data_IF_957636004525
#
_entry.id   IF_957636004525
#
_cell.length_a   1.000
_cell.length_b   1.000
_cell.length_c   1.000
_cell.angle_alpha   90.00
_cell.angle_beta   90.00
_cell.angle_gamma   90.00
#
_symmetry.space_group_name_H-M   'P 1'
#
loop_
_entity.id
_entity.type
_entity.pdbx_description
1 polymer ?
#
# COMPACT_ATOMS: atom_id res chain seq x y z
N UNK A 1 -35.45 -33.80 5.87
CA UNK A 1 -36.11 -33.82 7.47
C UNK A 1 -36.14 -32.84 8.17
N UNK A 2 -37.18 -31.73 8.36
CA UNK A 2 -37.13 -30.84 9.25
C UNK A 2 -38.76 -30.38 9.76
N UNK A 3 -38.72 -30.08 10.61
CA UNK A 3 -40.47 -29.42 10.94
C UNK A 3 -40.61 -29.19 12.50
N UNK A 4 -41.82 -28.60 13.43
CA UNK A 4 -42.02 -28.49 14.00
C UNK A 4 -41.04 -29.41 15.69
N UNK A 5 -41.42 -31.28 15.54
CA UNK A 5 -40.57 -31.91 16.07
C UNK A 5 -39.15 -31.30 16.25
N UNK A 6 -38.63 -31.02 15.16
CA UNK A 6 -36.79 -30.87 15.12
C UNK A 6 -36.56 -29.39 15.75
N UNK A 7 -37.24 -28.12 15.59
CA UNK A 7 -37.47 -27.30 16.70
C UNK A 7 -37.72 -27.07 17.99
N UNK A 8 -38.81 -28.17 18.27
CA UNK A 8 -38.45 -28.47 19.44
C UNK A 8 -37.09 -29.18 19.80
N UNK A 9 -36.75 -30.42 19.43
CA UNK A 9 -35.20 -30.90 19.93
C UNK A 9 -34.29 -29.92 19.54
N UNK A 10 -34.14 -29.30 18.69
CA UNK A 10 -33.46 -28.01 18.86
C UNK A 10 -32.96 -27.25 20.08
N UNK A 11 -34.89 -26.91 20.30
CA UNK A 11 -34.47 -26.10 21.91
C UNK A 11 -34.51 -26.50 22.91
N UNK A 12 -34.85 -27.83 23.46
CA UNK A 12 -34.53 -28.68 24.41
C UNK A 12 -32.85 -29.07 24.29
N UNK A 13 -32.26 -28.83 23.06
CA UNK A 13 -30.57 -29.37 22.94
C UNK A 13 -29.62 -28.29 23.07
N UNK A 14 -30.25 -26.97 23.35
CA UNK A 14 -29.48 -25.46 23.73
C UNK A 14 -29.32 -25.35 25.04
N UNK A 15 -27.71 -25.85 25.14
CA UNK A 15 -26.94 -25.91 26.44
C UNK A 15 -26.87 -23.97 26.99
N UNK A 16 -27.08 -23.82 28.14
CA UNK A 16 -27.22 -22.25 28.27
C UNK A 16 -26.75 -21.10 27.38
N UNK A 17 -27.66 -20.06 27.44
CA UNK A 17 -27.87 -19.16 26.23
C UNK A 17 -26.09 -18.33 26.73
N UNK A 18 -25.82 -18.43 27.98
CA UNK A 18 -24.43 -17.96 28.32
C UNK A 18 -23.05 -18.45 27.23
N UNK A 19 -23.17 -19.79 26.74
CA UNK A 19 -21.86 -20.42 25.76
C UNK A 19 -22.62 -19.80 24.54
N UNK A 20 -23.30 -19.09 24.20
CA UNK A 20 -23.82 -19.01 22.73
C UNK A 20 -22.21 -18.00 21.77
N UNK A 21 -21.63 -17.57 22.67
CA UNK A 21 -20.57 -16.36 22.03
C UNK A 21 -19.44 -17.78 21.34
N UNK A 22 -19.43 -19.21 22.26
CA UNK A 22 -18.38 -19.94 22.49
C UNK A 22 -18.91 -20.65 20.82
N UNK A 23 -20.00 -21.25 20.97
CA UNK A 23 -20.54 -22.27 19.77
C UNK A 23 -20.71 -20.95 18.18
N UNK A 24 -20.72 -20.00 18.65
CA UNK A 24 -20.75 -18.95 17.19
C UNK A 24 -19.03 -18.99 16.88
N UNK A 25 -17.95 -18.73 17.61
CA UNK A 25 -16.71 -18.59 17.43
C UNK A 25 -16.33 -20.29 16.87
N UNK A 26 -17.03 -21.48 17.53
CA UNK A 26 -16.44 -22.49 16.91
C UNK A 26 -17.32 -22.93 15.22
N UNK A 27 -18.35 -22.61 15.36
CA UNK A 27 -18.84 -22.53 13.89
C UNK A 27 -18.44 -21.81 12.85
N UNK A 28 -17.80 -20.63 13.19
CA UNK A 28 -16.69 -19.62 12.95
C UNK A 28 -15.45 -20.09 12.33
N UNK A 29 -14.96 -20.98 12.97
CA UNK A 29 -13.49 -21.78 12.69
C UNK A 29 -13.87 -22.37 12.04
N UNK A 30 -15.27 -23.56 12.32
CA UNK A 30 -15.71 -24.56 11.03
C UNK A 30 -15.89 -24.10 9.67
N UNK A 31 -16.05 -22.71 9.88
CA UNK A 31 -16.49 -22.59 8.08
C UNK A 31 -15.21 -21.78 7.53
N UNK A 32 -14.54 -21.30 8.45
CA UNK A 32 -13.19 -20.72 7.98
C UNK A 32 -12.11 -21.94 7.30
N UNK A 33 -12.39 -23.02 8.27
CA UNK A 33 -11.35 -24.34 7.82
C UNK A 33 -11.80 -25.09 6.35
N UNK A 34 -13.51 -25.06 6.23
CA UNK A 34 -13.87 -25.22 4.99
C UNK A 34 -13.81 -24.35 3.75
N UNK A 35 -13.64 -23.31 4.01
CA UNK A 35 -13.06 -22.22 2.63
C UNK A 35 -11.92 -22.22 2.24
N UNK A 36 -11.36 -22.46 3.42
CA UNK A 36 -9.84 -22.01 3.63
C UNK A 36 -9.27 -24.06 2.30
N UNK A 37 -10.03 -25.07 2.85
CA UNK A 37 -10.06 -25.59 2.28
C UNK A 37 -10.31 -26.17 0.83
N UNK A 38 -11.63 -25.20 0.19
CA UNK A 38 -11.69 -25.07 -0.65
C UNK A 38 -10.99 -23.92 -1.80
N UNK A 39 -10.39 -23.04 -1.18
CA UNK A 39 -8.99 -22.30 -1.77
C UNK A 39 -7.88 -23.14 -2.20
N UNK A 40 -7.67 -24.03 -1.31
CA UNK A 40 -6.69 -24.86 -1.73
C UNK A 40 -6.63 -25.41 -2.99
N UNK A 41 -8.02 -26.45 -2.92
CA UNK A 41 -8.21 -27.51 -3.39
C UNK A 41 -8.38 -26.82 -5.14
N UNK A 42 -9.00 -25.79 -5.33
CA UNK A 42 -8.89 -24.26 -6.23
C UNK A 42 -7.56 -24.44 -6.42
N UNK A 43 -6.77 -23.81 -5.70
CA UNK A 43 -5.22 -23.25 -6.08
C UNK A 43 -4.69 -24.75 -6.67
N UNK A 44 -4.11 -25.74 -5.75
CA UNK A 44 -3.94 -27.39 -6.56
C UNK A 44 -4.10 -27.55 -7.63
N UNK A 45 -5.61 -27.76 -8.03
CA UNK A 45 -5.99 -28.01 -9.58
C UNK A 45 -5.81 -27.03 -10.56
N UNK A 46 -5.42 -25.82 -10.31
CA UNK A 46 -4.61 -25.09 -11.64
C UNK A 46 -4.04 -25.27 -11.18
N UNK A 47 -2.94 -25.54 -10.52
CA UNK A 47 -1.08 -25.68 -10.67
C UNK A 47 -1.42 -27.17 -11.07
N UNK A 48 -1.86 -27.94 -11.34
CA UNK A 48 -1.98 -29.99 -11.81
C UNK A 48 -2.58 -29.79 -13.14
N UNK A 49 -3.14 -28.47 -13.69
CA UNK A 49 -3.99 -28.32 -15.28
C UNK A 49 -2.50 -27.86 -15.96
N UNK A 50 -2.55 -28.35 -17.48
CA UNK A 50 -1.98 -27.41 -18.04
C UNK A 50 -2.26 -26.06 -18.59
N UNK A 51 -2.16 -24.59 -18.31
CA UNK A 51 -3.08 -23.47 -18.29
C UNK A 51 -1.80 -22.66 -18.90
N UNK A 52 -2.45 -21.69 -19.44
CA UNK A 52 -1.44 -20.55 -20.27
C UNK A 52 -1.10 -19.60 -19.15
N UNK A 53 -1.44 -20.07 -18.29
CA UNK A 53 -1.04 -18.58 -16.91
C UNK A 53 -0.09 -19.03 -16.39
N UNK A 54 0.96 -17.65 -16.51
CA UNK A 54 2.18 -18.02 -15.45
C UNK A 54 2.23 -18.55 -13.88
N UNK A 55 3.06 -19.55 -13.33
CA UNK A 55 3.08 -19.98 -11.87
C UNK A 55 3.09 -19.17 -11.19
N UNK A 56 3.80 -17.54 -11.26
CA UNK A 56 3.99 -16.28 -10.55
C UNK A 56 2.45 -15.63 -10.56
N UNK A 57 1.36 -16.09 -11.44
CA UNK A 57 0.19 -15.33 -11.72
C UNK A 57 -1.12 -15.96 -10.56
N UNK A 58 -0.71 -17.83 -10.95
CA UNK A 58 -1.39 -18.60 -10.01
C UNK A 58 -0.85 -18.80 -8.41
N UNK A 59 0.27 -18.02 -8.00
CA UNK A 59 0.84 -17.87 -6.59
C UNK A 59 -0.40 -16.63 -6.55
N UNK A 60 -0.37 -15.41 -7.05
CA UNK A 60 -0.79 -14.60 -6.45
C UNK A 60 -2.47 -14.36 -6.35
N UNK A 61 -3.36 -15.34 -7.33
CA UNK A 61 -4.84 -15.62 -7.17
C UNK A 61 -4.93 -16.27 -5.96
N UNK A 62 -3.65 -17.64 -5.59
CA UNK A 62 -4.01 -18.41 -4.27
C UNK A 62 -3.65 -17.10 -3.01
N UNK A 63 -2.97 -16.07 -3.05
CA UNK A 63 -2.80 -14.92 -1.91
C UNK A 63 -3.96 -14.28 -1.88
N UNK A 64 -4.59 -13.89 -2.96
CA UNK A 64 -5.97 -12.94 -3.02
C UNK A 64 -6.74 -13.64 -2.05
N UNK A 65 -6.88 -15.08 -2.47
CA UNK A 65 -7.98 -15.79 -2.36
C UNK A 65 -8.13 -16.27 -0.38
N UNK A 66 -6.86 -16.89 0.03
CA UNK A 66 -6.63 -16.62 1.11
C UNK A 66 -6.82 -15.51 2.18
N UNK A 67 -6.47 -14.18 1.42
CA UNK A 67 -6.38 -12.89 2.02
C UNK A 67 -7.91 -12.79 2.35
N UNK A 68 -8.42 -13.16 1.36
CA UNK A 68 -10.27 -12.88 1.30
C UNK A 68 -11.06 -13.72 2.79
N UNK A 69 -10.62 -14.34 2.54
CA UNK A 69 -11.23 -15.52 4.09
C UNK A 69 -10.30 -14.87 5.39
N UNK A 70 -9.56 -14.20 5.31
CA UNK A 70 -8.76 -13.72 6.18
C UNK A 70 -9.43 -12.47 6.60
N UNK A 71 -9.95 -11.52 5.64
CA UNK A 71 -10.73 -10.90 5.57
C UNK A 71 -12.31 -10.56 5.81
N UNK A 72 -12.64 -11.85 5.76
CA UNK A 72 -14.12 -12.01 6.13
C UNK A 72 -14.44 -11.26 7.50
N UNK A 73 -14.20 -10.14 7.18
CA UNK A 73 -14.99 -9.26 8.33
C UNK A 73 -16.12 -8.30 7.21
N UNK A 74 -17.37 -8.72 7.85
CA UNK A 74 -18.53 -8.53 6.78
C UNK A 74 -18.44 -7.39 6.71
N UNK A 75 -18.52 -7.31 5.37
CA UNK A 75 -19.03 -6.24 4.15
C UNK A 75 -20.21 -6.21 3.75
N UNK A 76 -21.05 -5.45 4.96
CA UNK A 76 -22.48 -5.82 5.72
C UNK A 76 -22.79 -4.68 5.14
N UNK A 77 -24.31 -3.87 5.05
CA UNK A 77 -24.49 -2.60 5.19
C UNK A 77 -24.78 -1.90 6.47
N UNK A 78 -23.72 -1.23 6.79
CA UNK A 78 -23.48 -0.68 8.38
C UNK A 78 -24.55 0.28 8.25
N UNK A 79 -24.65 0.81 9.54
CA UNK A 79 -25.36 2.10 9.71
C UNK A 79 -24.89 3.29 9.73
N UNK A 80 -24.85 4.36 9.35
CA UNK A 80 -23.69 5.50 9.68
C UNK A 80 -22.78 5.20 10.56
N UNK A 81 -23.70 5.51 11.87
CA UNK A 81 -23.44 5.19 13.51
C UNK A 81 -22.11 4.62 13.38
N UNK A 82 -21.73 3.22 13.36
CA UNK A 82 -20.76 2.53 12.92
C UNK A 82 -19.35 3.07 12.21
N UNK A 83 -19.37 4.21 11.84
CA UNK A 83 -18.36 5.33 11.21
C UNK A 83 -18.02 6.27 11.92
N UNK A 84 -19.01 6.73 12.83
CA UNK A 84 -18.86 8.23 13.89
C UNK A 84 -18.18 8.26 14.61
N UNK A 85 -17.37 7.24 14.90
CA UNK A 85 -16.54 7.33 16.61
C UNK A 85 -15.24 7.50 15.42
N UNK A 86 -15.12 6.43 14.45
CA UNK A 86 -13.48 6.48 13.57
C UNK A 86 -13.60 8.13 12.87
N UNK A 87 -14.97 8.42 13.02
CA UNK A 87 -14.40 9.84 12.09
C UNK A 87 -14.18 11.07 12.82
N UNK A 88 -14.82 10.70 14.44
CA UNK A 88 -14.12 11.80 15.28
C UNK A 88 -12.81 11.99 15.61
N UNK A 89 -12.51 10.68 15.87
CA UNK A 89 -10.84 10.60 15.95
C UNK A 89 -10.27 11.24 15.21
N UNK A 90 -10.87 10.76 13.86
CA UNK A 90 -10.26 11.77 12.60
C UNK A 90 -10.06 12.70 12.57
N UNK A 91 -11.34 13.79 13.14
CA UNK A 91 -11.38 15.06 12.89
C UNK A 91 -11.04 15.79 14.39
N UNK A 92 -10.69 15.53 15.65
CA UNK A 92 -9.95 15.23 16.69
C UNK A 92 -8.53 15.76 16.43
N UNK A 93 -7.77 14.27 15.70
CA UNK A 93 -6.15 14.83 14.80
C UNK A 93 -5.92 15.90 14.12
N UNK A 94 -7.31 16.32 12.63
CA UNK A 94 -7.09 17.05 12.18
C UNK A 94 -7.45 18.72 13.44
N UNK A 95 -8.11 18.54 14.45
CA UNK A 95 -8.01 19.69 15.02
C UNK A 95 -6.37 19.72 16.22
N UNK A 96 -6.23 18.85 16.49
CA UNK A 96 -4.83 18.57 17.11
C UNK A 96 -3.35 19.24 16.23
N UNK A 97 -3.79 19.48 14.82
CA UNK A 97 -1.90 19.32 13.75
C UNK A 97 -1.52 18.08 14.04
N UNK A 98 -2.17 16.65 14.46
CA UNK A 98 -1.79 15.56 14.08
C UNK A 98 -2.27 15.01 12.44
N UNK A 99 -2.68 15.59 11.50
CA UNK A 99 -3.27 15.61 10.25
C UNK A 99 -2.29 14.14 9.75
N UNK A 100 -1.28 13.84 10.39
CA UNK A 100 -0.40 13.39 9.48
C UNK A 100 -0.50 11.36 9.54
N UNK A 101 -1.26 11.71 10.84
CA UNK A 101 -1.70 10.24 11.11
C UNK A 101 -2.58 9.16 10.22
N UNK A 102 -3.94 10.09 9.88
CA UNK A 102 -4.77 9.67 8.63
C UNK A 102 -4.79 10.14 7.23
N UNK A 103 -3.80 11.08 6.99
CA UNK A 103 -3.19 11.86 5.75
C UNK A 103 -2.08 12.13 5.21
N UNK A 104 -1.87 12.26 3.63
CA UNK A 104 -0.41 12.33 3.42
C UNK A 104 -0.62 13.35 2.72
N UNK A 105 0.24 14.50 2.72
CA UNK A 105 0.36 15.60 1.68
C UNK A 105 1.49 15.40 0.77
N UNK A 106 1.35 15.97 -0.26
CA UNK A 106 2.08 15.62 -1.68
C UNK A 106 3.47 16.30 -1.33
N UNK A 107 3.52 17.64 -0.83
CA UNK A 107 4.58 18.41 -0.70
C UNK A 107 4.19 20.06 -1.76
N UNK A 108 3.12 19.80 -2.20
CA UNK A 108 2.86 21.13 -3.02
C UNK A 108 1.81 21.85 -2.51
N UNK A 109 2.11 22.87 -1.63
CA UNK A 109 1.16 23.43 -1.00
C UNK A 109 -0.11 23.94 -1.52
N UNK A 110 -0.43 24.54 -2.56
CA UNK A 110 -1.53 24.73 -3.60
C UNK A 110 -2.33 23.45 -4.05
N UNK A 111 -1.96 22.23 -3.91
CA UNK A 111 -2.64 20.73 -4.31
C UNK A 111 -2.63 20.24 -2.50
N UNK A 112 -1.39 20.56 -1.76
CA UNK A 112 -1.99 20.28 0.05
C UNK A 112 -3.47 21.15 0.31
N UNK A 113 -3.23 22.52 -0.07
CA UNK A 113 -4.52 23.46 0.23
C UNK A 113 -5.69 22.92 -0.24
N UNK A 114 -6.20 22.49 -2.01
CA UNK A 114 -7.16 22.28 -2.51
C UNK A 114 -7.70 21.05 -1.75
N UNK A 115 -6.99 19.84 -1.63
CA UNK A 115 -7.47 18.89 -1.10
C UNK A 115 -7.38 18.33 0.57
N UNK A 116 -6.58 19.08 1.23
CA UNK A 116 -6.49 18.94 2.69
C UNK A 116 -5.69 17.63 3.05
N UNK A 117 -4.63 17.61 1.78
CA UNK A 117 -4.10 15.92 2.18
C UNK A 117 -4.50 15.23 1.32
N UNK A 118 -4.29 13.71 1.25
CA UNK A 118 -4.74 12.56 0.76
C UNK A 118 -5.22 11.71 2.08
N UNK A 119 -6.08 10.89 1.88
CA UNK A 119 -6.68 9.76 2.75
C UNK A 119 -5.69 8.65 2.80
N UNK A 120 -5.48 7.51 3.51
CA UNK A 120 -4.11 6.38 3.43
C UNK A 120 -5.26 5.40 2.50
N UNK A 121 -6.48 5.55 2.23
CA UNK A 121 -7.59 4.51 0.83
C UNK A 121 -7.27 5.41 -0.12
N UNK A 122 -7.10 6.30 -0.79
CA UNK A 122 -7.07 7.60 -1.86
C UNK A 122 -6.11 6.35 -2.87
N UNK A 123 -6.58 6.21 -4.32
CA UNK A 123 -6.38 5.72 -5.48
C UNK A 123 -5.76 7.35 -6.61
N UNK A 124 -4.74 7.53 -6.40
CA UNK A 124 -4.31 8.96 -6.89
C UNK A 124 -3.70 8.53 -8.33
N UNK A 125 -4.29 8.87 -9.36
CA UNK A 125 -3.73 8.89 -10.82
C UNK A 125 -3.66 10.33 -11.44
N UNK A 126 -2.14 10.09 -11.77
CA UNK A 126 -1.41 11.32 -12.63
C UNK A 126 -1.23 10.95 -13.98
N UNK A 127 -2.35 11.83 -15.12
CA UNK A 127 -2.40 11.65 -16.60
C UNK A 127 -1.19 12.87 -16.98
N UNK A 128 -0.81 12.41 -18.17
CA UNK A 128 0.06 13.83 -18.82
C UNK A 128 0.45 13.07 -20.21
N UNK A 129 1.14 13.79 -20.62
CA UNK A 129 1.55 12.92 -22.07
C UNK A 129 3.29 12.72 -21.53
N UNK A 130 4.00 12.08 -22.63
CA UNK A 130 5.53 12.43 -22.56
C UNK A 130 5.96 13.44 -22.56
N UNK A 131 7.18 13.67 -21.97
CA UNK A 131 7.69 14.88 -21.54
C UNK A 131 6.77 16.05 -20.63
N UNK A 132 5.35 15.46 -19.68
CA UNK A 132 4.70 16.70 -19.16
C UNK A 132 5.56 16.45 -17.75
N UNK A 133 6.10 15.79 -17.41
CA UNK A 133 6.72 15.87 -16.44
C UNK A 133 6.21 14.45 -15.38
N UNK A 134 5.48 13.64 -15.58
CA UNK A 134 5.07 12.79 -14.52
C UNK A 134 5.62 12.17 -13.08
N UNK A 135 6.80 11.86 -14.08
CA UNK A 135 8.15 11.12 -13.84
C UNK A 135 8.63 11.78 -12.66
N UNK A 136 9.09 13.16 -12.69
CA UNK A 136 9.33 14.38 -12.17
C UNK A 136 8.44 14.68 -10.77
N UNK A 137 7.10 14.55 -11.11
CA UNK A 137 6.07 14.91 -10.11
C UNK A 137 6.05 13.48 -9.15
N UNK A 138 6.30 12.70 -9.52
CA UNK A 138 6.00 11.00 -8.69
C UNK A 138 7.60 11.72 -7.71
N UNK A 139 8.53 11.76 -8.23
CA UNK A 139 9.72 11.72 -7.66
C UNK A 139 9.37 12.78 -6.44
N UNK A 140 9.24 14.26 -6.82
CA UNK A 140 9.45 15.25 -5.71
C UNK A 140 7.64 14.95 -4.87
N UNK A 141 7.18 14.04 -5.46
CA UNK A 141 5.94 13.54 -4.07
C UNK A 141 7.04 12.62 -3.36
N UNK A 142 7.93 11.72 -3.71
CA UNK A 142 8.00 10.37 -2.86
C UNK A 142 9.38 11.17 -1.94
N UNK A 143 10.02 12.67 -2.44
CA UNK A 143 11.02 13.18 -1.87
C UNK A 143 10.79 13.32 -0.76
N UNK A 144 9.00 14.16 -0.86
CA UNK A 144 8.69 15.31 0.07
C UNK A 144 8.11 13.98 1.17
N UNK A 145 7.58 12.95 1.03
CA UNK A 145 7.03 11.80 1.81
C UNK A 145 8.28 11.20 2.68
N UNK A 146 9.23 10.68 1.98
CA UNK A 146 10.16 10.03 2.36
C UNK A 146 11.95 10.87 2.86
N UNK A 147 11.95 12.29 2.48
CA UNK A 147 12.62 12.90 3.45
C UNK A 147 12.28 13.90 4.34
N UNK A 148 10.96 14.43 3.91
CA UNK A 148 10.27 15.84 5.10
C UNK A 148 9.79 14.97 6.42
N UNK A 149 9.05 14.35 6.01
CA UNK A 149 7.77 13.33 6.62
C UNK A 149 8.40 12.16 7.27
N UNK A 150 9.60 11.53 6.73
CA UNK A 150 9.95 10.30 7.54
C UNK A 150 9.44 8.93 7.35
N UNK A 151 8.09 8.95 6.23
CA UNK A 151 7.16 7.95 5.99
C UNK A 151 7.65 7.04 5.30
N UNK A 152 8.11 5.67 5.58
CA UNK A 152 8.31 4.19 4.17
C UNK A 152 7.66 5.00 2.71
N UNK A 153 8.21 5.14 1.75
CA UNK A 153 7.64 5.24 0.57
C UNK A 153 8.26 4.00 -0.31
N UNK A 154 7.61 3.06 -1.00
CA UNK A 154 7.73 1.92 -2.15
C UNK A 154 7.35 2.62 -3.46
N UNK A 155 8.72 2.68 -4.30
CA UNK A 155 8.54 3.81 -5.53
C UNK A 155 8.37 2.53 -6.60
N UNK A 156 7.71 1.91 -7.83
CA UNK A 156 7.88 1.18 -8.80
C UNK A 156 8.44 2.00 -10.03
N UNK A 157 9.33 1.44 -10.25
CA UNK A 157 9.61 1.98 -11.40
C UNK A 157 9.38 0.92 -12.75
N UNK A 158 8.73 0.91 -13.85
CA UNK A 158 8.78 0.36 -14.45
C UNK A 158 9.49 0.43 -16.15
N UNK A 159 9.89 1.82 -16.31
CA UNK A 159 10.32 2.71 -17.12
C UNK A 159 12.15 2.96 -16.94
N UNK A 160 12.45 3.34 -15.81
CA UNK A 160 13.66 3.98 -15.38
C UNK A 160 14.51 2.92 -14.57
N UNK A 161 15.65 2.94 -14.84
CA UNK A 161 16.32 2.21 -13.66
C UNK A 161 16.75 2.96 -12.96
N UNK A 162 17.00 2.51 -11.42
CA UNK A 162 16.94 2.82 -10.11
C UNK A 162 17.79 4.08 -10.25
N UNK A 163 18.99 3.81 -10.69
CA UNK A 163 20.21 4.82 -10.73
C UNK A 163 19.85 6.21 -11.66
N UNK A 164 18.84 6.17 -12.31
CA UNK A 164 18.58 7.37 -13.41
C UNK A 164 17.30 7.90 -12.75
N UNK A 165 16.65 7.30 -11.64
CA UNK A 165 15.69 8.31 -11.31
C UNK A 165 16.53 8.97 -9.70
N UNK A 166 17.65 8.04 -9.23
CA UNK A 166 18.53 8.35 -7.90
C UNK A 166 18.85 9.82 -7.98
N UNK A 167 19.86 9.89 -9.87
CA UNK A 167 20.56 10.83 -11.10
C UNK A 167 19.22 12.08 -10.56
N UNK A 168 18.25 12.14 -11.09
CA UNK A 168 17.35 13.37 -11.48
C UNK A 168 17.09 13.82 -9.94
N UNK A 169 16.67 12.99 -8.83
CA UNK A 169 16.10 13.37 -7.34
C UNK A 169 17.48 14.59 -7.29
N UNK A 170 19.18 13.73 -7.36
CA UNK A 170 19.50 14.68 -6.31
C UNK A 170 19.91 15.65 -7.15
N UNK A 171 20.21 15.56 -9.00
CA UNK A 171 20.44 17.28 -9.52
C UNK A 171 19.36 18.33 -9.12
N UNK A 172 17.65 17.40 -9.39
CA UNK A 172 16.84 18.34 -8.93
C UNK A 172 16.79 18.91 -7.24
N UNK A 173 17.26 18.28 -6.45
CA UNK A 173 17.07 18.96 -5.01
C UNK A 173 18.10 19.59 -5.19
N UNK A 174 19.57 19.30 -5.47
CA UNK A 174 20.76 20.68 -5.13
C UNK A 174 20.13 21.29 -6.22
N UNK A 175 19.63 21.61 -6.98
CA UNK A 175 19.66 22.60 -7.79
C UNK A 175 20.88 22.45 -8.93
N UNK A 176 21.15 21.66 -9.61
CA UNK A 176 22.45 21.62 -10.22
C UNK A 176 21.98 20.61 -11.23
N UNK A 177 22.28 21.43 -12.80
CA UNK A 177 22.61 20.80 -13.77
C UNK A 177 23.79 19.52 -14.25
N UNK A 178 23.55 19.22 -15.41
CA UNK A 178 24.71 18.08 -15.58
C UNK A 178 26.00 19.52 -15.85
N UNK A 179 25.93 20.74 -16.83
CA UNK A 179 26.30 21.26 -17.00
C UNK A 179 27.70 21.95 -16.06
N UNK A 180 26.98 22.44 -14.83
CA UNK A 180 27.75 22.74 -14.21
C UNK A 180 28.57 21.86 -13.21
N UNK A 181 28.22 20.79 -13.60
CA UNK A 181 29.56 19.35 -13.08
C UNK A 181 30.37 19.09 -14.32
N UNK A 182 30.25 19.59 -15.70
CA UNK A 182 30.69 19.38 -16.54
C UNK A 182 31.72 20.92 -16.81
N UNK A 183 31.16 21.92 -15.72
CA UNK A 183 32.24 23.14 -16.34
C UNK A 183 33.54 22.94 -16.17
N UNK A 184 34.08 23.58 -16.79
CA UNK A 184 35.61 23.70 -16.97
C UNK A 184 35.79 24.83 -16.08
N UNK A 185 34.86 25.80 -15.63
CA UNK A 185 35.24 27.00 -15.20
C UNK A 185 35.57 26.85 -13.36
N UNK A 186 36.86 27.23 -12.68
CA UNK A 186 37.56 26.82 -11.44
C UNK A 186 36.29 27.10 -10.40
N UNK A 187 36.01 26.13 -9.44
CA UNK A 187 35.24 26.32 -8.76
C UNK A 187 33.71 25.86 -8.89
N UNK A 188 33.31 25.74 -10.06
CA UNK A 188 31.97 25.80 -10.31
C UNK A 188 31.75 24.21 -10.37
N UNK A 189 32.34 23.28 -10.57
CA UNK A 189 32.59 22.01 -10.82
C UNK A 189 32.12 21.27 -8.87
N UNK A 190 33.19 22.02 -8.06
CA UNK A 190 33.44 21.41 -6.92
C UNK A 190 32.63 21.84 -6.05
N UNK A 191 31.61 22.47 -6.00
CA UNK A 191 30.63 23.79 -5.57
C UNK A 191 29.07 23.00 -6.14
N UNK A 192 28.93 22.32 -7.80
CA UNK A 192 28.32 21.65 -7.61
C UNK A 192 28.22 19.85 -7.06
N UNK A 193 29.17 19.76 -7.24
CA UNK A 193 29.81 18.20 -6.84
C UNK A 193 29.32 18.12 -4.74
N UNK A 194 29.73 19.32 -4.02
CA UNK A 194 29.57 19.35 -2.64
C UNK A 194 27.68 19.75 -2.72
N UNK A 195 27.32 20.28 -3.45
CA UNK A 195 25.70 20.15 -3.39
C UNK A 195 24.89 19.07 -3.41
N UNK A 196 25.07 18.28 -4.63
CA UNK A 196 25.15 16.91 -4.71
C UNK A 196 25.24 15.99 -3.67
N UNK A 197 26.49 15.73 -3.59
CA UNK A 197 27.08 14.93 -1.84
C UNK A 197 26.40 15.21 -1.19
N UNK A 198 25.51 16.59 -0.30
CA UNK A 198 25.07 17.16 0.79
C UNK A 198 23.71 15.80 0.59
N UNK A 199 23.31 16.61 -0.67
CA UNK A 199 21.94 15.91 -0.84
C UNK A 199 21.39 14.56 -0.78
N UNK A 200 22.47 13.81 -1.21
CA UNK A 200 22.99 12.18 -1.40
C UNK A 200 22.74 11.83 0.12
N UNK A 201 23.53 12.35 1.41
CA UNK A 201 23.38 12.07 2.65
C UNK A 201 22.13 12.21 3.14
N UNK A 202 21.19 13.24 2.54
CA UNK A 202 20.12 13.15 3.34
C UNK A 202 19.00 12.03 2.99
N UNK A 203 19.10 11.21 1.71
CA UNK A 203 18.26 9.78 0.84
C UNK A 203 19.51 8.67 1.74
N UNK A 204 20.17 8.58 2.25
CA UNK A 204 20.67 7.41 2.94
C UNK A 204 20.18 7.04 4.00
N UNK A 205 19.83 8.30 4.55
CA UNK A 205 18.58 7.92 5.99
C UNK A 205 17.21 8.22 5.50
N UNK A 206 16.95 7.90 4.41
CA UNK A 206 15.49 8.17 4.43
C UNK A 206 14.81 6.85 3.80
N UNK A 207 13.70 6.64 4.49
CA UNK A 207 13.07 5.18 4.29
C UNK A 207 12.14 4.98 2.75
N UNK A 208 13.21 5.40 1.79
CA UNK A 208 12.88 5.14 0.09
C UNK A 208 13.43 3.86 -0.39
N UNK A 209 12.14 3.36 -0.85
CA UNK A 209 12.60 1.96 -1.48
C UNK A 209 11.86 1.72 -3.06
N UNK A 210 13.15 1.61 -3.88
CA UNK A 210 12.83 1.93 -5.03
C UNK A 210 12.90 0.21 -6.16
N UNK A 211 11.99 -0.35 -6.55
CA UNK A 211 11.78 -1.71 -7.28
C UNK A 211 12.29 -1.08 -9.05
N UNK A 212 12.64 -1.06 -9.54
CA UNK A 212 13.29 -1.05 -11.00
C UNK A 212 12.87 -2.02 -12.20
N UNK A 213 12.22 -3.29 -11.16
CA UNK A 213 12.11 -4.56 -12.12
C UNK A 213 11.39 -4.09 -13.23
N UNK A 214 11.31 -4.08 -14.39
CA UNK A 214 10.48 -4.23 -15.60
C UNK A 214 9.41 -5.32 -15.66
N UNK A 215 8.48 -4.76 -16.02
CA UNK A 215 7.17 -5.77 -16.34
C UNK A 215 6.42 -6.77 -15.18
N UNK A 216 6.35 -5.77 -14.31
CA UNK A 216 5.52 -6.53 -13.32
C UNK A 216 4.24 -6.64 -13.25
N UNK A 217 3.86 -7.58 -12.91
CA UNK A 217 2.00 -7.82 -12.61
C UNK A 217 1.51 -7.25 -11.55
N UNK A 218 0.58 -6.89 -11.76
CA UNK A 218 -0.27 -6.34 -10.32
C UNK A 218 0.05 -7.04 -8.99
N UNK A 219 -0.23 -7.96 -9.25
CA UNK A 219 0.29 -9.43 -8.08
C UNK A 219 1.74 -9.14 -7.56
N UNK A 220 2.43 -9.07 -8.25
CA UNK A 220 3.73 -8.55 -7.47
C UNK A 220 4.40 -7.69 -6.68
N UNK A 221 3.25 -6.81 -7.50
CA UNK A 221 3.45 -5.12 -6.78
C UNK A 221 2.38 -5.44 -5.30
N UNK A 222 1.60 -5.93 -5.76
CA UNK A 222 0.53 -6.17 -4.74
C UNK A 222 1.77 -6.91 -3.24
N UNK A 223 1.85 -8.07 -3.65
CA UNK A 223 2.74 -9.09 -2.61
C UNK A 223 4.39 -8.44 -2.23
N UNK A 224 4.95 -7.68 -2.97
CA UNK A 224 5.90 -6.85 -2.63
C UNK A 224 5.88 -5.73 -1.76
N UNK A 225 4.75 -4.41 -1.93
CA UNK A 225 4.15 -3.77 -1.45
C UNK A 225 3.95 -4.44 0.29
N UNK A 226 2.94 -5.39 0.31
CA UNK A 226 2.40 -6.05 1.41
C UNK A 226 3.82 -7.28 2.47
N UNK A 227 4.96 -6.96 1.61
CA UNK A 227 6.61 -7.63 2.43
C UNK A 227 7.36 -6.10 3.14
N UNK A 228 7.02 -5.28 2.13
CA UNK A 228 8.03 -4.11 2.52
C UNK A 228 6.77 -3.59 3.41
N UNK A 229 5.41 -3.27 3.87
CA UNK A 229 4.82 -2.83 5.05
C UNK A 229 4.98 -3.85 6.08
N UNK A 230 5.13 -5.10 6.08
CA UNK A 230 5.20 -5.97 7.45
C UNK A 230 6.94 -5.94 7.86
N UNK A 231 7.91 -5.25 6.69
CA UNK A 231 9.13 -5.20 7.59
C UNK A 231 9.56 -3.73 8.12
N UNK A 232 8.57 -2.70 7.80
CA UNK A 232 8.99 -1.65 8.19
C UNK A 232 7.89 -0.88 8.91
N UNK A 233 6.49 -1.18 8.86
CA UNK A 233 5.44 -0.93 10.25
C UNK A 233 4.61 -0.52 9.84
#
# INVERSE_FOLDING_TARGET
AGGFAYLAECSKNTPSFANLAAYCEKLREMYLGRRMTLALQVGIQKLSEPTTEGIADIIGNIQADISGIEHSADYGTEHITTGIDMSLETIQAIINGDIWKYKTELGMSTIDSAFGGFNNTDFIVVGGRPGMGKTMFSTTVTETVGLKNKKPVLFFSLEMPVEQISERVAFHRARVSKEDLLSKQSGVMDGAWGKVGHCMKDFIEAPIYINDKPSLSVHQVRAEARRMSKKLG
#
